data_IF_970070021856
#
_entry.id   IF_970070021856
#
_cell.length_a   1.000
_cell.length_b   1.000
_cell.length_c   1.000
_cell.angle_alpha   90.00
_cell.angle_beta   90.00
_cell.angle_gamma   90.00
#
_symmetry.space_group_name_H-M   'P 1'
#
loop_
_entity.id
_entity.type
_entity.pdbx_description
1 polymer ?
#
# COMPACT_ATOMS: atom_id res chain seq x y z
N UNK A 1 -8.55 2.48 -12.57
CA UNK A 1 -7.51 0.78 -13.51
C UNK A 1 -6.78 1.22 -14.45
N UNK A 2 -6.98 2.20 -15.40
CA UNK A 2 -5.71 2.32 -16.73
C UNK A 2 -4.59 3.24 -15.66
N UNK A 3 -4.36 3.33 -14.91
CA UNK A 3 -3.04 4.26 -14.12
C UNK A 3 -2.55 2.84 -13.71
N UNK A 4 -3.38 1.92 -12.79
CA UNK A 4 -2.50 0.70 -12.30
C UNK A 4 -2.21 -0.37 -13.34
N UNK A 5 -2.75 0.13 -13.93
CA UNK A 5 -2.46 -1.26 -15.55
C UNK A 5 -0.69 -0.89 -16.10
N UNK A 6 -0.98 1.03 -16.37
CA UNK A 6 0.69 1.45 -17.08
C UNK A 6 1.60 1.42 -15.62
N UNK A 7 1.44 1.45 -14.74
CA UNK A 7 2.63 1.25 -13.43
C UNK A 7 2.46 -0.12 -13.72
N UNK A 8 2.15 -1.43 -13.80
CA UNK A 8 2.33 -2.54 -13.31
C UNK A 8 3.00 -3.08 -14.54
N UNK A 9 2.92 -2.42 -15.60
CA UNK A 9 3.69 -2.64 -17.14
C UNK A 9 5.13 -2.46 -17.04
N UNK A 10 4.95 -1.11 -16.45
CA UNK A 10 6.35 -0.89 -16.12
C UNK A 10 7.80 -1.56 -15.32
N UNK A 11 6.64 -1.97 -14.04
CA UNK A 11 7.00 -2.93 -12.99
C UNK A 11 7.63 -4.33 -13.68
N UNK A 12 6.87 -5.06 -14.22
CA UNK A 12 7.21 -6.00 -15.38
C UNK A 12 8.37 -5.98 -16.18
N UNK A 13 8.38 -4.57 -16.63
CA UNK A 13 9.94 -4.19 -17.46
C UNK A 13 10.71 -4.46 -16.97
N UNK A 14 11.37 -3.81 -15.82
CA UNK A 14 12.02 -3.86 -14.86
C UNK A 14 12.32 -5.61 -14.16
N UNK A 15 11.44 -6.18 -14.11
CA UNK A 15 11.49 -7.53 -13.78
C UNK A 15 11.32 -7.95 -12.33
N UNK A 16 10.40 -6.72 -11.46
CA UNK A 16 9.97 -7.03 -10.28
C UNK A 16 8.26 -8.13 -10.12
N UNK A 17 7.92 -8.34 -9.62
CA UNK A 17 6.48 -8.87 -9.34
C UNK A 17 5.52 -8.29 -8.65
N UNK A 18 5.96 -7.23 -7.77
CA UNK A 18 5.01 -6.61 -6.73
C UNK A 18 5.53 -5.14 -6.76
N UNK A 19 4.50 -4.44 -6.56
CA UNK A 19 4.67 -3.15 -6.48
C UNK A 19 4.25 -2.37 -4.89
N UNK A 20 5.21 -1.51 -4.14
CA UNK A 20 4.49 -0.90 -3.11
C UNK A 20 3.53 0.01 -3.26
N UNK A 21 2.66 -0.03 -3.15
CA UNK A 21 1.38 0.25 -3.91
C UNK A 21 -0.01 0.12 -3.78
N UNK A 22 -1.25 0.48 -3.83
CA UNK A 22 -1.00 1.93 -3.54
C UNK A 22 -1.07 2.30 -1.97
N UNK A 23 -0.51 3.77 -1.55
CA UNK A 23 -0.78 4.31 -0.70
C UNK A 23 -2.43 5.15 0.16
N UNK A 24 -3.05 3.90 1.10
CA UNK A 24 -4.24 4.84 1.10
C UNK A 24 -4.83 5.31 2.47
N UNK A 25 -3.43 5.59 3.42
CA UNK A 25 -3.89 6.00 4.68
C UNK A 25 -4.70 7.23 4.50
N UNK A 26 -5.99 7.16 5.29
CA UNK A 26 -6.32 8.46 5.39
C UNK A 26 -5.97 10.19 5.78
N UNK A 27 -6.08 10.90 5.24
CA UNK A 27 -5.26 12.38 5.31
C UNK A 27 -5.68 12.82 6.02
N UNK A 28 -5.87 12.80 7.25
CA UNK A 28 -6.29 12.83 8.67
C UNK A 28 -5.37 14.27 8.92
N UNK A 29 -4.61 14.77 8.66
CA UNK A 29 -3.88 16.01 8.96
C UNK A 29 -3.47 16.42 7.65
N UNK A 30 -3.34 17.50 7.36
CA UNK A 30 -2.91 18.32 5.90
C UNK A 30 -1.07 18.61 6.29
N UNK A 31 -0.49 18.33 7.50
CA UNK A 31 0.61 18.67 8.24
C UNK A 31 1.28 16.86 7.71
N UNK A 32 0.81 16.03 7.35
CA UNK A 32 1.85 15.22 7.34
C UNK A 32 2.22 14.95 5.97
N UNK A 33 3.85 14.69 6.09
CA UNK A 33 4.55 14.47 4.99
C UNK A 33 4.19 14.00 3.54
N UNK A 34 3.55 12.94 3.75
CA UNK A 34 3.01 11.90 3.12
C UNK A 34 1.81 12.25 2.89
N UNK A 35 0.87 13.35 3.12
CA UNK A 35 -0.29 13.51 2.19
C UNK A 35 -0.20 13.47 0.39
N UNK A 36 0.73 13.66 -0.30
CA UNK A 36 0.83 13.57 -1.69
C UNK A 36 0.75 12.14 -2.11
N UNK A 37 0.97 11.19 -1.26
CA UNK A 37 1.33 9.98 -1.61
C UNK A 37 -0.22 9.28 -1.26
N UNK A 38 -0.72 9.78 -0.58
CA UNK A 38 -2.38 8.94 -0.04
C UNK A 38 -3.73 9.86 -1.25
N UNK A 39 -4.30 9.33 -1.33
CA UNK A 39 -5.69 9.76 -2.22
C UNK A 39 -6.35 10.80 -1.48
N UNK A 40 -7.25 10.50 -0.40
CA UNK A 40 -7.66 11.77 0.50
C UNK A 40 -8.90 11.35 1.59
N UNK A 41 -8.90 12.49 2.39
CA UNK A 41 -9.65 12.62 3.74
C UNK A 41 -10.97 11.26 3.72
N UNK A 42 -11.54 11.56 2.47
CA UNK A 42 -12.73 10.92 2.41
C UNK A 42 -12.42 9.07 2.28
N UNK A 43 -13.12 8.16 3.37
CA UNK A 43 -12.80 7.04 3.64
C UNK A 43 -13.89 6.43 2.13
N UNK A 44 -14.68 6.61 1.18
CA UNK A 44 -15.66 6.10 0.48
C UNK A 44 -14.78 6.60 -0.62
N UNK A 45 -14.10 7.54 -0.98
CA UNK A 45 -13.52 8.08 -2.25
C UNK A 45 -11.91 7.29 -2.18
N UNK A 46 -11.46 7.29 -0.96
CA UNK A 46 -10.44 6.35 -0.78
C UNK A 46 -10.92 4.90 -1.39
N UNK A 47 -11.69 4.29 -0.65
CA UNK A 47 -12.02 2.62 -1.28
C UNK A 47 -12.60 2.62 -2.51
N UNK A 48 -13.07 3.82 -3.32
CA UNK A 48 -13.32 3.52 -5.08
C UNK A 48 -12.07 3.69 -5.44
N UNK A 49 -11.09 4.48 -5.30
CA UNK A 49 -9.47 4.93 -5.90
C UNK A 49 -8.85 3.69 -5.62
N UNK A 50 -9.01 3.41 -4.65
CA UNK A 50 -7.78 2.22 -3.96
C UNK A 50 -8.26 0.85 -4.71
N UNK A 51 -9.40 0.13 -4.82
CA UNK A 51 -10.22 -0.92 -5.66
C UNK A 51 -9.78 -0.69 -6.78
N UNK A 52 -9.35 0.16 -7.72
CA UNK A 52 -9.49 0.20 -9.33
C UNK A 52 -7.84 0.38 -9.40
N UNK A 53 -7.01 0.61 -8.40
CA UNK A 53 -5.50 0.46 -8.40
C UNK A 53 -4.76 -0.82 -8.23
N UNK A 54 -5.66 -1.01 -7.60
CA UNK A 54 -5.28 -2.70 -7.23
C UNK A 54 -5.95 -3.60 -7.90
N UNK A 55 -6.79 -3.46 -8.77
CA UNK A 55 -7.24 -4.18 -10.07
C UNK A 55 -6.31 -3.75 -11.13
N UNK A 56 -5.93 -2.71 -11.24
CA UNK A 56 -5.56 -2.53 -12.59
C UNK A 56 -3.77 -3.12 -12.31
N UNK A 57 -2.99 -2.97 -11.40
CA UNK A 57 -2.01 -3.34 -10.41
C UNK A 57 -1.80 -5.19 -11.04
N UNK A 58 -3.19 -5.43 -10.74
CA UNK A 58 -3.28 -6.96 -10.65
C UNK A 58 -3.75 -7.83 -11.63
N UNK A 59 -4.05 -7.09 -12.51
CA UNK A 59 -4.13 -7.62 -13.95
C UNK A 59 -3.08 -7.91 -15.23
N UNK A 60 -2.41 -7.08 -14.29
CA UNK A 60 -0.86 -7.45 -15.01
C UNK A 60 -0.11 -8.86 -14.63
N UNK A 61 -0.21 -9.39 -13.33
CA UNK A 61 -0.24 -9.97 -12.92
C UNK A 61 1.13 -9.79 -11.51
N UNK A 62 0.77 -8.32 -11.58
CA UNK A 62 1.55 -8.30 -10.21
C UNK A 62 1.18 -8.06 -9.08
N UNK A 63 1.71 -8.33 -7.88
CA UNK A 63 1.62 -8.10 -7.30
C UNK A 63 1.73 -6.40 -6.23
N UNK A 64 0.62 -6.00 -6.03
CA UNK A 64 -0.12 -4.77 -5.47
C UNK A 64 0.21 -4.85 -3.75
N UNK A 65 0.75 -3.87 -3.29
CA UNK A 65 1.03 -4.38 -1.54
C UNK A 65 0.13 -2.72 -1.32
N UNK A 66 -0.79 -3.13 -0.79
CA UNK A 66 -1.41 -1.97 -0.09
C UNK A 66 -1.31 -1.30 1.37
N UNK A 67 -0.69 -0.32 1.58
CA UNK A 67 0.22 0.06 2.61
C UNK A 67 -0.69 1.60 3.24
N UNK A 68 -0.72 2.07 4.40
CA UNK A 68 0.44 1.44 5.88
C UNK A 68 -0.96 1.13 6.59
N UNK A 69 -1.10 -0.24 6.67
CA UNK A 69 -2.20 -0.86 7.55
C UNK A 69 -1.52 -0.89 9.17
N UNK A 70 -1.94 0.14 9.91
CA UNK A 70 -3.25 0.80 9.94
C UNK A 70 -2.91 2.04 10.40
N UNK A 71 -3.13 3.48 10.28
CA UNK A 71 -3.53 4.77 10.80
C UNK A 71 -1.80 5.57 10.88
N UNK A 72 -1.25 5.34 9.53
CA UNK A 72 -0.09 5.65 9.33
C UNK A 72 -0.45 7.37 9.07
N UNK A 73 -1.30 8.32 10.02
CA UNK A 73 -1.58 9.07 8.91
C UNK A 73 -0.62 10.72 10.13
N UNK A 74 0.42 10.55 10.00
CA UNK A 74 1.40 11.08 10.83
C UNK A 74 3.17 10.93 9.89
N UNK A 75 3.76 11.91 10.16
CA UNK A 75 5.49 11.81 9.55
C UNK A 75 6.57 11.68 11.22
N UNK A 76 5.83 12.56 12.01
CA UNK A 76 6.45 12.95 12.73
C UNK A 76 6.18 11.95 14.32
N UNK A 77 7.23 11.01 14.59
CA UNK A 77 7.49 10.19 15.25
C UNK A 77 6.81 8.76 15.08
N UNK A 78 6.90 8.48 13.60
CA UNK A 78 5.89 7.40 12.90
C UNK A 78 6.73 5.83 13.36
N UNK A 79 8.04 5.71 13.91
CA UNK A 79 8.44 4.94 14.39
C UNK A 79 8.19 4.38 15.95
N UNK A 80 7.45 5.73 16.52
CA UNK A 80 7.35 5.07 18.27
C UNK A 80 5.73 5.37 18.42
N UNK A 81 5.43 6.56 18.06
CA UNK A 81 4.36 7.26 18.07
C UNK A 81 2.91 5.63 18.28
N UNK A 82 1.96 6.09 18.85
CA UNK A 82 0.66 5.36 19.16
C UNK A 82 -0.35 6.39 18.94
N UNK A 83 -1.05 5.70 17.66
CA UNK A 83 -2.04 6.24 17.12
C UNK A 83 -3.47 5.70 18.11
N UNK A 84 -4.10 6.55 18.35
CA UNK A 84 -5.17 6.04 20.09
C UNK A 84 -6.33 6.09 19.31
N UNK A 85 -6.82 5.44 18.82
CA UNK A 85 -8.40 5.28 18.08
C UNK A 85 -9.33 4.33 18.48
N UNK A 86 -10.60 4.70 18.21
CA UNK A 86 -11.49 4.09 19.09
C UNK A 86 -12.42 3.27 17.69
N UNK A 87 -12.99 2.20 18.21
CA UNK A 87 -13.12 1.03 16.96
C UNK A 87 -14.00 1.78 16.22
N UNK A 88 -15.03 2.95 16.65
CA UNK A 88 -15.87 2.96 15.77
C UNK A 88 -14.92 3.94 14.68
N UNK A 89 -14.37 4.86 14.89
CA UNK A 89 -13.68 5.36 13.87
C UNK A 89 -12.42 4.23 13.13
N UNK A 90 -11.60 3.14 13.66
CA UNK A 90 -11.51 2.16 12.68
C UNK A 90 -12.08 1.90 11.81
N UNK A 91 -13.41 1.36 12.17
CA UNK A 91 -14.89 0.76 11.48
C UNK A 91 -14.89 1.79 10.28
N UNK A 92 -15.26 3.10 10.54
CA UNK A 92 -15.77 4.35 9.75
C UNK A 92 -14.75 5.00 8.96
N UNK A 93 -13.51 5.01 9.38
CA UNK A 93 -12.95 5.88 9.02
C UNK A 93 -11.69 4.96 8.48
N UNK A 94 -10.73 4.25 9.15
CA UNK A 94 -9.60 3.86 8.73
C UNK A 94 -9.86 2.49 7.68
N UNK A 95 -10.96 1.80 8.29
CA UNK A 95 -10.63 0.24 7.50
C UNK A 95 -11.27 0.40 6.02
N UNK A 96 -12.53 1.20 5.85
CA UNK A 96 -12.78 1.43 5.11
C UNK A 96 -12.77 0.85 3.46
N UNK A 97 -11.48 1.89 3.10
CA UNK A 97 -10.45 1.69 1.48
C UNK A 97 -10.01 0.24 1.65
N UNK A 98 -9.17 -0.02 2.96
CA UNK A 98 -8.76 -1.94 3.36
C UNK A 98 -9.45 -2.59 3.13
N UNK A 99 -10.59 -2.47 4.02
CA UNK A 99 -11.19 -4.01 3.66
C UNK A 99 -12.08 -3.73 2.30
N UNK A 100 -12.44 -2.74 1.81
CA UNK A 100 -12.35 -2.95 0.07
C UNK A 100 -11.41 -3.37 -1.10
N UNK A 101 -10.26 -2.87 -0.91
CA UNK A 101 -9.00 -3.67 -1.25
C UNK A 101 -9.06 -5.13 -1.17
N UNK A 102 -9.03 -5.92 0.58
CA UNK A 102 -9.57 -6.79 0.15
C UNK A 102 -10.67 -7.89 -0.19
N UNK A 103 -11.91 -6.80 -0.27
CA UNK A 103 -13.06 -8.12 -0.79
C UNK A 103 -13.10 -7.99 -1.79
N UNK A 104 -13.05 -6.61 -2.32
CA UNK A 104 -13.56 -6.07 -3.54
C UNK A 104 -12.79 -6.05 -5.09
N UNK A 105 -11.47 -5.87 -4.49
CA UNK A 105 -9.95 -6.48 -5.14
C UNK A 105 -9.02 -7.27 -5.31
N UNK A 106 -9.28 -8.30 -3.89
CA UNK A 106 -8.46 -9.25 -4.06
C UNK A 106 -6.59 -9.04 -3.35
N UNK A 107 -6.92 -8.21 -2.70
CA UNK A 107 -5.48 -7.51 -2.85
C UNK A 107 -4.42 -8.40 -2.14
N UNK A 108 -3.04 -8.97 -2.59
CA UNK A 108 -2.21 -10.01 -2.56
C UNK A 108 -1.26 -9.80 -1.69
N UNK A 109 -1.34 -8.31 -1.36
CA UNK A 109 -0.48 -7.79 -0.30
C UNK A 109 -0.39 -6.77 0.61
N UNK A 110 -0.48 -6.61 1.98
CA UNK A 110 -0.70 -6.17 3.08
C UNK A 110 0.63 -5.30 3.39
N UNK A 111 1.36 -4.27 3.64
CA UNK A 111 2.23 -3.77 4.14
C UNK A 111 1.69 -3.30 5.67
N UNK A 112 2.62 -3.44 6.34
CA UNK A 112 2.31 -2.61 7.94
C UNK A 112 2.64 -1.92 8.28
N UNK A 113 2.10 -0.80 8.96
CA UNK A 113 2.66 0.65 9.79
C UNK A 113 3.98 0.49 10.39
N UNK A 114 4.30 1.69 10.58
CA UNK A 114 5.13 1.75 11.66
C UNK A 114 4.69 1.83 13.00
N UNK A 115 3.77 2.89 13.17
CA UNK A 115 3.17 2.91 14.37
C UNK A 115 2.94 1.99 15.19
N UNK A 116 2.66 2.23 16.61
CA UNK A 116 1.45 1.33 17.29
C UNK A 116 -0.18 1.96 16.59
N UNK A 117 -1.02 1.06 17.01
CA UNK A 117 -2.28 1.54 17.25
C UNK A 117 -2.78 0.77 18.53
N UNK A 118 -3.55 1.27 18.91
CA UNK A 118 -3.69 1.20 20.84
C UNK A 118 -2.63 0.65 21.48
N UNK A 119 -1.08 1.09 21.30
CA UNK A 119 -0.27 0.79 22.44
C UNK A 119 0.34 -0.74 21.39
N UNK A 120 -0.15 -1.10 20.30
CA UNK A 120 0.47 -2.30 19.86
C UNK A 120 1.16 -2.41 18.63
N UNK A 121 2.54 -2.60 18.24
CA UNK A 121 2.79 -2.11 16.76
C UNK A 121 2.27 -2.61 15.98
N UNK A 122 1.99 -2.18 14.54
CA UNK A 122 1.62 -2.95 13.17
C UNK A 122 2.21 -4.21 12.56
N UNK A 123 2.96 -4.84 12.97
CA UNK A 123 3.64 -5.85 12.26
C UNK A 123 3.28 -7.02 13.63
N UNK A 124 2.93 -6.70 14.91
CA UNK A 124 2.62 -7.48 15.58
C UNK A 124 1.15 -7.72 16.53
N UNK A 125 0.65 -6.70 15.54
CA UNK A 125 -1.22 -6.49 15.95
C UNK A 125 -2.04 -7.93 16.00
N UNK A 126 -1.78 -8.53 16.47
CA UNK A 126 -2.61 -9.76 16.49
C UNK A 126 -4.10 -9.92 16.01
N UNK A 127 -4.98 -8.80 16.46
CA UNK A 127 -6.41 -8.46 16.72
C UNK A 127 -5.97 -7.86 15.10
N UNK A 128 -5.73 -6.72 14.78
CA UNK A 128 -5.83 -5.89 13.38
C UNK A 128 -5.49 -7.09 12.37
N UNK A 129 -4.31 -7.50 12.32
CA UNK A 129 -3.70 -9.02 11.32
C UNK A 129 -4.38 -10.41 11.15
N UNK A 130 -4.69 -10.75 12.35
CA UNK A 130 -5.56 -12.10 12.11
C UNK A 130 -6.37 -12.17 12.33
N UNK A 131 -7.40 -11.41 13.59
CA UNK A 131 -8.71 -11.68 13.52
C UNK A 131 -9.62 -10.74 12.40
N UNK A 132 -9.11 -9.28 12.39
CA UNK A 132 -9.71 -8.77 11.67
C UNK A 132 -9.48 -8.61 9.92
N UNK A 133 -8.02 -8.54 9.61
CA UNK A 133 -7.65 -8.29 8.14
C UNK A 133 -7.93 -10.08 7.49
N UNK A 134 -6.95 -10.77 8.32
CA UNK A 134 -6.90 -12.33 7.87
C UNK A 134 -8.69 -13.16 8.24
N UNK A 135 -9.05 -13.48 9.38
CA UNK A 135 -10.12 -14.11 9.71
C UNK A 135 -11.98 -13.32 9.16
N UNK A 136 -11.81 -11.81 9.78
CA UNK A 136 -12.88 -11.28 9.48
C UNK A 136 -13.15 -10.78 8.20
N UNK A 137 -12.37 -10.27 7.14
CA UNK A 137 -12.54 -9.93 5.44
C UNK A 137 -12.01 -10.70 4.70
N UNK A 138 -11.65 -12.10 5.40
CA UNK A 138 -10.63 -13.00 4.56
C UNK A 138 -10.01 -13.02 3.41
N UNK A 139 -8.69 -11.96 4.12
CA UNK A 139 -7.59 -11.56 3.29
C UNK A 139 -6.94 -13.18 2.82
N UNK A 140 -6.24 -13.12 1.30
CA UNK A 140 -5.65 -14.47 0.85
C UNK A 140 -4.14 -13.75 0.90
N UNK A 141 -3.73 -12.64 0.88
CA UNK A 141 -2.77 -12.57 0.53
C UNK A 141 -1.82 -12.61 1.79
N UNK A 142 -0.18 -12.17 1.83
CA UNK A 142 0.61 -12.06 2.77
C UNK A 142 0.61 -10.66 3.20
N UNK A 143 1.53 -10.40 4.31
CA UNK A 143 1.23 -9.27 5.10
C UNK A 143 2.91 -9.54 5.29
N UNK A 144 3.54 -7.68 4.42
CA UNK A 144 4.79 -7.25 4.58
C UNK A 144 5.09 -6.54 6.10
N UNK A 145 6.08 -6.47 6.62
CA UNK A 145 6.47 -5.06 7.51
C UNK A 145 6.90 -3.87 6.23
N UNK A 146 7.00 -2.75 6.76
CA UNK A 146 7.59 -1.48 6.44
C UNK A 146 9.04 -1.78 6.86
N UNK A 147 10.07 -1.41 5.71
CA UNK A 147 11.01 -1.32 6.47
C UNK A 147 11.90 -0.69 7.61
N UNK A 148 12.53 -1.93 8.42
CA UNK A 148 12.72 -1.70 9.61
C UNK A 148 11.81 -1.86 10.77
N UNK A 149 10.72 -1.72 10.53
CA UNK A 149 9.47 -1.62 11.74
C UNK A 149 9.25 -2.36 12.65
N UNK A 150 9.92 -3.93 12.15
CA UNK A 150 10.01 -4.90 13.40
C UNK A 150 10.75 -4.65 14.19
N UNK A 151 11.89 -3.62 13.90
CA UNK A 151 13.12 -3.29 14.81
C UNK A 151 12.53 -3.16 16.60
N UNK A 152 11.95 -2.30 16.65
CA UNK A 152 11.06 -2.26 18.05
C UNK A 152 10.22 -3.27 18.31
N UNK A 153 10.03 -4.02 17.84
CA UNK A 153 9.14 -5.04 18.86
C UNK A 153 9.93 -6.00 19.64
N UNK A 154 9.64 -7.03 20.23
CA UNK A 154 10.79 -7.57 21.52
C UNK A 154 10.47 -9.14 21.15
N UNK A 155 9.43 -9.63 20.40
CA UNK A 155 9.04 -11.19 20.33
C UNK A 155 9.32 -11.46 19.15
N UNK A 156 9.88 -12.64 18.38
CA UNK A 156 9.68 -13.33 17.32
C UNK A 156 8.52 -13.82 17.00
N UNK A 157 7.25 -14.40 17.88
CA UNK A 157 6.67 -15.10 18.06
C UNK A 157 5.51 -14.17 18.02
N UNK A 158 5.28 -12.67 18.48
CA UNK A 158 4.63 -11.94 18.18
C UNK A 158 4.21 -11.52 16.92
N UNK A 159 4.96 -11.36 16.14
CA UNK A 159 4.67 -11.26 14.73
C UNK A 159 4.26 -12.35 13.60
N UNK A 160 4.53 -13.86 14.22
CA UNK A 160 4.12 -14.71 13.33
C UNK A 160 2.98 -15.40 13.70
N UNK A 161 2.90 -14.89 15.07
CA UNK A 161 1.27 -15.56 15.47
C UNK A 161 0.56 -14.11 15.00
N UNK A 162 0.94 -12.83 14.55
CA UNK A 162 0.21 -11.98 14.35
C UNK A 162 -0.64 -12.10 12.49
N UNK A 163 0.27 -13.42 11.81
CA UNK A 163 0.92 -13.34 10.35
C UNK A 163 1.46 -12.19 9.37
N UNK A 164 2.36 -12.04 10.52
CA UNK A 164 3.36 -10.81 9.56
C UNK A 164 4.04 -12.08 8.88
N UNK A 165 4.19 -12.17 7.96
CA UNK A 165 4.81 -12.76 6.33
C UNK A 165 6.07 -12.88 6.05
N UNK A 166 6.86 -11.55 5.68
CA UNK A 166 7.93 -11.37 5.24
C UNK A 166 8.19 -9.75 6.27
N UNK A 167 9.44 -9.84 6.52
CA UNK A 167 10.28 -8.57 7.45
C UNK A 167 11.01 -7.96 6.20
N UNK A 168 11.00 -6.67 6.26
CA UNK A 168 11.95 -5.51 5.09
C UNK A 168 12.95 -4.78 5.69
N UNK A 169 13.66 -4.70 5.09
CA UNK A 169 14.23 -5.09 3.97
C UNK A 169 15.62 -6.21 4.50
N UNK A 170 15.32 -6.98 5.56
CA UNK A 170 15.89 -8.28 6.16
C UNK A 170 15.63 -8.37 7.28
N UNK A 171 15.55 -9.68 7.97
CA UNK A 171 15.44 -10.44 9.25
C UNK A 171 15.68 -9.97 10.03
N UNK A 172 15.05 -9.70 11.15
CA UNK A 172 15.50 -9.14 12.24
C UNK A 172 14.37 -9.96 13.49
N UNK A 173 13.51 -9.97 13.20
CA UNK A 173 12.82 -11.45 14.10
C UNK A 173 12.65 -12.52 13.61
N UNK A 174 12.89 -12.90 12.34
CA UNK A 174 12.83 -13.79 11.43
C UNK A 174 14.39 -14.64 11.11
N UNK A 175 15.22 -13.94 12.28
CA UNK A 175 16.73 -14.88 12.62
C UNK A 175 16.52 -16.23 13.25
N UNK A 176 17.19 -17.01 11.90
CA UNK A 176 16.86 -18.61 12.23
C UNK A 176 16.87 -18.94 13.75
N UNK A 177 17.84 -18.86 14.00
CA UNK A 177 18.34 -19.15 15.42
C UNK A 177 16.93 -18.88 16.92
N UNK A 178 16.52 -17.68 16.44
CA UNK A 178 15.48 -17.08 17.28
C UNK A 178 14.19 -17.55 16.86
N UNK A 179 14.08 -18.05 15.67
CA UNK A 179 12.76 -18.84 15.32
C UNK A 179 12.90 -19.82 15.89
N UNK A 180 13.76 -20.38 15.65
CA UNK A 180 13.76 -22.17 16.08
C UNK A 180 13.90 -22.19 17.62
N UNK A 181 14.53 -21.07 18.14
CA UNK A 181 14.23 -21.56 19.86
C UNK A 181 12.96 -20.81 20.34
N UNK A 182 12.52 -20.04 19.93
CA UNK A 182 10.69 -19.90 19.96
C UNK A 182 9.90 -20.70 19.55
N UNK A 183 9.94 -21.63 18.45
CA UNK A 183 9.42 -22.89 17.49
C UNK A 183 9.47 -24.02 18.94
N UNK A 184 11.12 -24.43 19.12
CA UNK A 184 11.11 -24.94 20.11
C UNK A 184 10.52 -25.25 21.82
N UNK A 185 10.59 -23.61 21.95
CA UNK A 185 9.41 -23.09 23.58
C UNK A 185 7.90 -23.51 23.29
N UNK A 186 7.82 -23.73 21.98
CA UNK A 186 6.28 -23.91 21.58
C UNK A 186 5.44 -22.40 21.60
N UNK A 187 6.31 -21.54 21.13
CA UNK A 187 5.59 -20.03 21.57
C UNK A 187 4.69 -19.62 20.54
N UNK A 188 4.85 -20.52 18.94
CA UNK A 188 4.45 -20.81 17.67
C UNK A 188 4.05 -22.26 17.23
N UNK A 189 3.56 -22.45 16.70
CA UNK A 189 3.21 -23.90 15.79
C UNK A 189 3.38 -23.86 14.49
N UNK A 190 3.79 -25.25 13.99
CA UNK A 190 3.92 -25.44 12.19
C UNK A 190 3.33 -25.02 11.89
N UNK A 191 2.03 -25.28 12.11
CA UNK A 191 0.44 -25.04 11.20
C UNK A 191 0.36 -23.50 10.97
N UNK A 192 0.65 -22.59 12.27
CA UNK A 192 0.82 -21.18 12.55
C UNK A 192 1.92 -20.49 11.16
N UNK A 193 3.01 -21.25 11.17
CA UNK A 193 3.98 -20.57 10.48
C UNK A 193 3.73 -21.20 8.62
N UNK A 194 3.37 -22.59 8.51
CA UNK A 194 2.77 -23.07 7.26
C UNK A 194 2.03 -22.00 6.96
N UNK A 195 0.70 -21.24 7.44
CA UNK A 195 -0.36 -20.51 6.89
C UNK A 195 0.05 -19.33 5.99
N UNK A 196 1.01 -18.79 7.22
CA UNK A 196 1.54 -17.34 6.45
C UNK A 196 2.92 -17.79 5.27
N UNK A 197 3.27 -18.97 5.60
CA UNK A 197 4.34 -19.73 3.33
C UNK A 197 3.36 -19.88 2.97
N UNK A 198 2.21 -20.56 3.22
CA UNK A 198 1.31 -20.82 2.19
C UNK A 198 0.59 -19.32 1.18
N UNK A 199 0.46 -18.08 2.28
CA UNK A 199 -0.13 -16.97 1.62
C UNK A 199 0.99 -16.92 0.74
N UNK A 200 2.59 -16.60 1.20
CA UNK A 200 3.46 -15.76 0.27
C UNK A 200 3.34 -16.34 -0.89
N UNK A 201 3.31 -18.37 -0.81
CA UNK A 201 3.74 -19.28 -2.25
C UNK A 201 2.50 -18.95 -3.11
N UNK A 202 1.38 -18.68 -2.31
CA UNK A 202 0.22 -18.38 -2.83
C UNK A 202 0.13 -17.12 -4.39
N UNK A 203 0.78 -16.35 -3.60
CA UNK A 203 1.21 -14.77 -4.24
C UNK A 203 1.96 -14.91 -5.53
N UNK A 204 3.19 -15.72 -5.01
CA UNK A 204 4.43 -16.10 -6.01
C UNK A 204 3.98 -17.01 -7.32
N UNK A 205 2.62 -17.86 -6.75
CA UNK A 205 1.96 -18.38 -8.50
C UNK A 205 1.14 -17.36 -8.65
N UNK A 206 0.21 -16.60 -8.38
CA UNK A 206 -0.11 -15.61 -8.54
C UNK A 206 0.12 -14.64 -9.93
N UNK A 207 2.04 -13.85 -9.37
CA UNK A 207 2.35 -13.25 -9.95
C UNK A 207 2.86 -14.10 -10.92
N UNK A 208 2.85 -15.16 -11.67
CA UNK A 208 3.52 -15.74 -12.13
C UNK A 208 5.18 -16.49 -12.68
N UNK A 209 5.85 -16.40 -10.73
CA UNK A 209 7.07 -16.70 -11.05
C UNK A 209 7.56 -18.00 -11.16
N UNK A 210 6.26 -19.13 -11.22
CA UNK A 210 6.85 -20.25 -11.34
C UNK A 210 6.53 -20.61 -13.08
N UNK A 211 5.84 -19.57 -13.31
CA UNK A 211 5.42 -19.90 -14.82
C UNK A 211 6.18 -19.54 -16.07
N UNK A 212 6.07 -19.97 -17.18
CA UNK A 212 6.79 -20.01 -18.39
C UNK A 212 6.40 -18.77 -18.53
N UNK A 213 7.56 -17.34 -18.39
CA UNK A 213 7.70 -16.03 -19.38
C UNK A 213 6.96 -15.83 -20.19
N UNK A 214 6.97 -16.52 -21.36
CA UNK A 214 6.32 -16.24 -22.59
C UNK A 214 4.70 -16.35 -22.42
N UNK A 215 4.39 -16.93 -21.24
CA UNK A 215 2.41 -17.06 -21.16
C UNK A 215 2.54 -15.99 -19.83
N UNK A 216 3.25 -14.66 -19.70
CA UNK A 216 3.25 -13.73 -18.80
C UNK A 216 2.33 -12.39 -20.03
N UNK A 217 2.02 -11.65 -18.96
CA UNK A 217 2.10 -9.99 -19.77
C UNK A 217 2.86 -9.87 -19.86
N UNK A 218 3.27 -9.55 -21.20
CA UNK A 218 4.49 -8.32 -21.62
C UNK A 218 5.09 -7.01 -20.27
N UNK A 219 5.95 -6.83 -20.22
CA UNK A 219 6.14 -5.41 -19.37
C UNK A 219 6.54 -3.99 -20.22
N UNK A 220 6.06 -3.29 -20.61
CA UNK A 220 6.64 -1.59 -21.25
C UNK A 220 6.73 -0.54 -20.15
N UNK A 221 7.13 0.08 -20.81
CA UNK A 221 7.92 1.71 -20.19
C UNK A 221 7.66 2.46 -21.07
N UNK A 222 7.72 3.84 -20.51
CA UNK A 222 7.59 5.31 -21.14
C UNK A 222 6.98 5.18 -22.45
N UNK A 223 6.08 4.38 -22.89
CA UNK A 223 5.37 4.48 -24.04
C UNK A 223 4.81 5.49 -24.09
N UNK A 224 4.16 5.65 -25.40
CA UNK A 224 3.43 7.07 -26.12
C UNK A 224 1.70 6.78 -25.42
N UNK A 225 1.33 6.12 -24.89
CA UNK A 225 0.33 5.76 -24.30
C UNK A 225 0.50 5.98 -22.98
N UNK A 226 1.79 5.44 -21.92
CA UNK A 226 1.84 6.00 -20.71
C UNK A 226 2.00 7.55 -20.46
N UNK A 227 2.78 8.36 -21.89
CA UNK A 227 2.79 9.75 -21.42
C UNK A 227 1.56 10.07 -21.69
N UNK A 228 0.56 9.76 -22.60
CA UNK A 228 -0.91 10.52 -23.09
C UNK A 228 -1.73 9.98 -22.20
N UNK A 229 -1.50 8.79 -21.04
CA UNK A 229 -2.42 8.55 -19.90
C UNK A 229 -2.12 9.35 -19.13
N UNK A 230 -0.62 9.48 -18.74
CA UNK A 230 -0.07 10.79 -17.75
C UNK A 230 -0.98 11.99 -17.88
N UNK A 231 -0.60 12.50 -19.48
CA UNK A 231 -1.40 13.96 -19.51
C UNK A 231 -2.77 14.15 -19.26
N UNK A 232 -3.05 12.63 -19.80
CA UNK A 232 -5.10 12.85 -19.48
C UNK A 232 -5.08 12.98 -17.63
N UNK A 233 -4.89 11.98 -17.19
CA UNK A 233 -4.53 12.09 -15.46
C UNK A 233 -4.39 13.63 -15.13
N UNK A 234 -2.95 14.10 -15.46
CA UNK A 234 -2.88 15.45 -14.81
C UNK A 234 -4.15 16.18 -15.27
N UNK A 235 -4.63 16.28 -16.72
CA UNK A 235 -5.78 17.15 -16.89
C UNK A 235 -6.88 16.75 -16.14
N UNK A 236 -7.28 15.94 -15.87
CA UNK A 236 -8.38 15.83 -14.96
C UNK A 236 -8.20 15.49 -13.03
N UNK A 237 -6.72 15.87 -12.90
CA UNK A 237 -6.43 16.05 -11.56
C UNK A 237 -6.06 17.64 -10.95
N UNK A 238 -6.48 18.71 -12.34
CA UNK A 238 -6.05 19.94 -12.05
C UNK A 238 -7.47 20.80 -11.28
N UNK A 239 -7.45 21.58 -10.38
CA UNK A 239 -8.73 21.64 -9.95
C UNK A 239 -8.43 22.84 -9.68
N UNK A 240 -9.39 24.40 -10.34
CA UNK A 240 -9.31 25.52 -10.36
C UNK A 240 -9.85 26.27 -9.11
N UNK A 241 -9.29 26.27 -8.16
CA UNK A 241 -9.32 27.00 -6.96
C UNK A 241 -10.42 28.43 -7.20
N UNK A 242 -10.07 29.36 -8.03
CA UNK A 242 -10.14 30.72 -7.94
C UNK A 242 -10.08 31.27 -9.57
N UNK A 243 -11.38 31.74 -10.05
CA UNK A 243 -11.71 32.21 -11.38
C UNK A 243 -12.06 33.73 -11.48
N UNK A 244 -11.92 34.62 -10.62
CA UNK A 244 -11.96 36.19 -10.68
C UNK A 244 -12.22 36.83 -11.81
N UNK A 245 -13.39 37.34 -12.39
CA UNK A 245 -13.52 38.11 -13.45
C UNK A 245 -13.55 37.44 -15.15
N UNK A 246 -13.74 35.75 -15.19
CA UNK A 246 -13.46 35.13 -15.99
C UNK A 246 -11.97 35.01 -17.02
N UNK A 247 -11.21 35.61 -16.03
CA UNK A 247 -9.63 35.27 -16.43
C UNK A 247 -9.67 33.96 -17.11
N UNK A 248 -9.66 33.01 -16.71
CA UNK A 248 -9.21 31.41 -17.83
C UNK A 248 -10.62 31.59 -18.11
N UNK A 249 -10.92 30.58 -19.33
CA UNK A 249 -9.02 30.33 -19.97
C UNK A 249 -8.56 31.41 -20.97
N UNK A 250 -7.66 31.66 -20.57
CA UNK A 250 -6.47 32.46 -21.49
C UNK A 250 -7.26 32.45 -23.39
N UNK A 251 -7.23 33.97 -23.77
CA UNK A 251 -7.25 34.23 -25.31
C UNK A 251 -5.91 33.94 -25.85
N UNK A 252 -5.15 32.66 -26.66
CA UNK A 252 -4.19 32.54 -27.17
C UNK A 252 -4.20 33.76 -28.56
N UNK A 253 -5.05 34.53 -29.17
CA UNK A 253 -5.30 35.18 -30.39
C UNK A 253 -5.19 36.76 -29.73
N UNK A 254 -5.38 36.76 -28.63
CA UNK A 254 -5.16 38.19 -27.91
C UNK A 254 -3.66 38.35 -27.56
N UNK A 255 -3.07 37.01 -26.98
CA UNK A 255 -2.01 37.01 -26.13
C UNK A 255 -0.51 37.41 -26.84
N UNK A 256 -0.05 38.97 -26.37
CA UNK A 256 1.39 39.11 -27.96
C UNK A 256 2.72 38.45 -27.22
N UNK A 257 2.66 38.87 -25.26
CA UNK A 257 3.50 38.23 -24.54
C UNK A 257 3.00 37.77 -23.55
N UNK A 258 3.73 36.26 -23.11
CA UNK A 258 3.29 36.01 -21.49
C UNK A 258 4.72 35.76 -21.07
N UNK A 259 4.68 36.28 -19.69
CA UNK A 259 5.66 36.17 -18.76
C UNK A 259 5.55 34.89 -17.38
N UNK A 260 6.43 33.36 -17.39
CA UNK A 260 6.44 33.39 -16.49
C UNK A 260 7.25 33.37 -15.84
N UNK A 261 7.00 33.15 -14.21
CA UNK A 261 7.01 33.47 -13.05
C UNK A 261 7.17 32.19 -12.28
N UNK A 262 8.58 31.72 -12.24
CA UNK A 262 8.73 30.59 -11.40
C UNK A 262 9.69 30.71 -9.92
N UNK A 263 9.43 30.00 -9.02
CA UNK A 263 10.67 29.83 -7.92
C UNK A 263 10.75 28.22 -7.30
N UNK A 264 9.69 27.71 -8.30
CA UNK A 264 9.86 25.86 -8.27
C UNK A 264 10.93 25.38 -8.82
N UNK A 265 12.10 25.43 -7.83
CA UNK A 265 13.48 24.64 -8.98
C UNK A 265 13.10 23.41 -9.12
N UNK A 266 12.68 23.11 -10.87
CA UNK A 266 12.33 21.84 -10.80
C UNK A 266 13.94 20.90 -11.20
#
# INVERSE_FOLDING_TARGET
>A
ERFGIAIAQEVRDVGAQMLLAPGINIQRTPMCGRTFEYQTEDPYLNKDLAVAVVKGIQSQRIAACVKHFICNNQEINRFTVSSQVSERALQEIYFPAFKAAVQEADAWSIMTSYNKINGTYGSEHKYLLREVLIKEWGFRGFVVSDWTATKFISRTESCINAGLTLEMPMHNKYIPTKMKKAFDEGKFTEERLNDNIKRLLRVMFLTGLFDDESTLPKGSRNTSEHQNLTREIAEEGIVLLENEGDLLPLDSEKLRRLQLLDQTRI
#
